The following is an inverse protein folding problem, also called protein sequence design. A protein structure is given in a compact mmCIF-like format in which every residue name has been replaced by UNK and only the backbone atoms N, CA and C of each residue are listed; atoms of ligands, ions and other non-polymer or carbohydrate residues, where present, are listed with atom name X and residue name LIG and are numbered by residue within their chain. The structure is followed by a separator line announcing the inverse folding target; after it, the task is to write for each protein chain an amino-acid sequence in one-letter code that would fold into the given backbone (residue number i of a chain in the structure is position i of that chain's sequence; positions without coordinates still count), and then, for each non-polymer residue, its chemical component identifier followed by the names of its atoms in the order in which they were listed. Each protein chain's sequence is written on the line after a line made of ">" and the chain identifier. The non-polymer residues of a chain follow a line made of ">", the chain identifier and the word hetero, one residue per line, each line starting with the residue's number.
data_IF_684173649168
#
_entry.id   IF_684173649168
#
_cell.length_a   1.000
_cell.length_b   1.000
_cell.length_c   1.000
_cell.angle_alpha   90.00
_cell.angle_beta   90.00
_cell.angle_gamma   90.00
#
_symmetry.space_group_name_H-M   'P 1'
#
loop_
_entity.id
_entity.type
_entity.pdbx_description
1 polymer ?
#
# COMPACT_ATOMS: atom_id res chain seq x y z
N UNK A 1 -33.15 53.64 -36.78
CA UNK A 1 -32.33 53.60 -36.13
C UNK A 1 -32.86 51.95 -35.51
N UNK A 2 -32.10 50.64 -36.51
CA UNK A 2 -32.40 49.63 -35.93
C UNK A 2 -31.58 49.30 -35.00
N UNK A 3 -31.91 48.54 -33.72
CA UNK A 3 -31.45 48.35 -32.46
C UNK A 3 -31.17 47.07 -32.86
N UNK A 4 -29.88 46.13 -33.27
CA UNK A 4 -28.89 44.58 -32.90
C UNK A 4 -29.64 44.50 -31.13
N UNK A 5 -29.89 43.74 -31.26
CA UNK A 5 -30.24 43.08 -30.01
C UNK A 5 -29.12 41.72 -30.14
N UNK A 6 -27.84 41.57 -29.32
CA UNK A 6 -27.11 40.67 -29.50
C UNK A 6 -27.22 39.74 -28.32
N UNK A 7 -28.08 38.53 -29.14
CA UNK A 7 -28.37 37.60 -27.85
C UNK A 7 -27.22 37.04 -27.42
N UNK A 8 -26.64 36.79 -26.40
CA UNK A 8 -25.53 36.32 -25.43
C UNK A 8 -25.82 35.12 -24.87
N UNK A 9 -25.38 33.68 -25.91
CA UNK A 9 -25.65 32.19 -25.12
C UNK A 9 -24.67 32.15 -24.47
N UNK A 10 -25.01 31.93 -23.15
CA UNK A 10 -24.36 31.21 -21.89
C UNK A 10 -24.07 29.61 -22.28
N UNK A 11 -22.76 29.07 -22.56
CA UNK A 11 -22.47 27.74 -22.56
C UNK A 11 -22.58 27.31 -21.69
N UNK A 12 -23.10 26.54 -20.67
CA UNK A 12 -22.85 26.07 -19.21
C UNK A 12 -22.41 25.28 -19.43
N UNK A 13 -20.61 25.18 -19.44
CA UNK A 13 -20.35 23.42 -19.57
C UNK A 13 -20.54 23.00 -18.50
N UNK A 14 -20.85 21.43 -18.84
CA UNK A 14 -20.95 20.71 -17.52
C UNK A 14 -19.36 20.44 -16.69
N UNK A 15 -19.87 21.28 -15.45
CA UNK A 15 -18.15 20.83 -14.53
C UNK A 15 -18.69 19.12 -14.38
N UNK A 16 -18.10 18.45 -15.20
CA UNK A 16 -17.72 16.87 -14.83
C UNK A 16 -17.31 16.99 -12.94
N UNK A 17 -17.91 16.95 -12.48
CA UNK A 17 -17.66 17.00 -10.94
C UNK A 17 -17.28 15.38 -10.82
N UNK A 18 -15.72 15.07 -10.47
CA UNK A 18 -15.30 13.51 -10.49
C UNK A 18 -16.18 13.44 -8.98
N UNK A 19 -16.51 11.79 -9.60
CA UNK A 19 -17.36 11.18 -9.02
C UNK A 19 -16.42 10.79 -7.50
N UNK A 20 -17.16 11.69 -6.15
CA UNK A 20 -16.53 11.38 -5.04
C UNK A 20 -16.20 9.71 -4.17
N UNK A 21 -15.68 9.38 -3.73
CA UNK A 21 -15.82 8.00 -3.12
C UNK A 21 -16.91 7.84 -2.10
N UNK A 22 -18.24 7.06 -2.25
CA UNK A 22 -19.18 6.78 -1.51
C UNK A 22 -18.76 6.08 -0.52
N UNK A 23 -18.13 6.14 1.01
CA UNK A 23 -17.50 5.35 1.76
C UNK A 23 -18.97 5.00 2.36
N UNK A 24 -18.80 3.85 3.52
CA UNK A 24 -19.68 2.98 4.40
C UNK A 24 -20.60 4.15 5.28
N UNK A 25 -21.18 3.51 5.53
CA UNK A 25 -22.25 4.41 6.74
C UNK A 25 -21.52 4.76 7.97
N UNK A 26 -21.14 6.23 8.02
CA UNK A 26 -20.11 7.41 9.15
C UNK A 26 -19.32 6.93 8.86
N UNK A 27 -17.92 6.87 7.59
CA UNK A 27 -17.05 7.33 7.90
C UNK A 27 -16.63 8.12 6.25
N UNK A 28 -15.92 9.04 6.15
CA UNK A 28 -15.78 10.41 5.08
C UNK A 28 -14.48 9.73 4.53
N UNK A 29 -13.25 9.10 5.20
CA UNK A 29 -12.12 8.48 4.52
C UNK A 29 -11.40 7.37 4.76
N UNK A 30 -10.24 6.86 4.28
CA UNK A 30 -9.79 5.58 4.29
C UNK A 30 -8.53 5.61 4.42
N UNK A 31 -7.90 5.00 5.66
CA UNK A 31 -5.98 5.41 5.65
C UNK A 31 -5.80 3.47 5.74
N UNK A 32 -4.94 2.84 5.15
CA UNK A 32 -4.54 1.74 4.74
C UNK A 32 -3.44 1.77 5.64
N UNK A 33 -2.66 1.52 6.61
CA UNK A 33 -2.03 0.79 7.22
C UNK A 33 -0.64 -0.55 6.99
N UNK A 34 0.41 -0.04 6.04
CA UNK A 34 1.34 -0.73 5.63
C UNK A 34 2.79 -0.90 5.76
N UNK A 35 3.22 -2.39 5.84
CA UNK A 35 4.43 -2.28 7.06
C UNK A 35 5.04 -3.85 5.98
N UNK A 36 6.37 -3.35 5.15
CA UNK A 36 7.38 -3.91 4.82
C UNK A 36 8.07 -5.17 5.37
N UNK A 37 8.57 -5.61 4.26
CA UNK A 37 9.84 -6.37 4.77
C UNK A 37 9.91 -7.81 5.26
N UNK A 38 8.30 -8.05 6.38
CA UNK A 38 8.37 -8.76 7.46
C UNK A 38 9.22 -8.81 8.40
N UNK A 39 9.47 -7.34 9.12
CA UNK A 39 10.14 -7.43 10.35
C UNK A 39 9.51 -7.84 11.56
N UNK A 40 10.27 -8.64 12.36
CA UNK A 40 9.59 -9.55 13.66
C UNK A 40 8.98 -8.34 14.68
N UNK A 41 9.05 -6.69 14.97
CA UNK A 41 8.88 -5.66 15.46
C UNK A 41 7.36 -6.00 15.03
N UNK A 42 7.20 -5.82 14.08
CA UNK A 42 5.45 -5.92 13.44
C UNK A 42 4.62 -6.95 14.22
N UNK A 43 5.04 -8.11 14.42
CA UNK A 43 3.82 -9.03 14.94
C UNK A 43 4.16 -8.59 16.74
N UNK A 44 5.30 -7.92 17.22
CA UNK A 44 5.66 -7.78 18.40
C UNK A 44 4.80 -6.42 18.97
N UNK A 45 5.02 -5.37 18.43
CA UNK A 45 4.40 -4.04 18.30
C UNK A 45 3.20 -3.57 17.46
N UNK A 46 3.30 -3.66 16.43
CA UNK A 46 2.15 -3.10 15.25
C UNK A 46 0.71 -4.07 15.28
N UNK A 47 0.94 -5.21 15.52
CA UNK A 47 -0.24 -6.26 15.38
C UNK A 47 -0.96 -5.94 17.07
N UNK A 48 -0.19 -5.90 18.13
CA UNK A 48 -1.29 -5.96 19.08
C UNK A 48 -1.75 -4.17 18.87
N UNK A 49 -1.39 -3.12 19.02
CA UNK A 49 -1.80 -2.01 18.30
C UNK A 49 -2.79 -1.78 17.62
N UNK A 50 -2.37 -2.21 16.62
CA UNK A 50 -3.81 -2.39 15.49
C UNK A 50 -5.22 -2.97 16.26
N UNK A 51 -4.73 -4.20 16.96
CA UNK A 51 -5.77 -5.44 17.32
C UNK A 51 -6.70 -4.18 18.24
N UNK A 52 -5.57 -3.60 19.06
CA UNK A 52 -6.60 -2.69 20.54
C UNK A 52 -7.59 -2.06 19.92
N UNK A 53 -7.33 -1.38 18.55
CA UNK A 53 -8.73 -0.45 18.43
C UNK A 53 -9.80 -1.36 17.01
N UNK A 54 -9.55 -2.47 16.23
CA UNK A 54 -10.05 -3.46 15.89
C UNK A 54 -9.54 -2.77 14.27
N UNK A 55 -8.36 -2.34 14.09
CA UNK A 55 -8.05 -2.00 12.75
C UNK A 55 -7.32 -3.22 12.04
N UNK A 56 -7.21 -2.79 11.00
CA UNK A 56 -6.60 -3.76 9.89
C UNK A 56 -5.29 -3.35 9.38
N UNK A 57 -4.17 -4.20 9.45
CA UNK A 57 -2.87 -3.47 8.43
C UNK A 57 -2.44 -4.55 7.36
N UNK A 58 -1.71 -4.25 6.51
CA UNK A 58 -1.22 -4.87 5.40
C UNK A 58 0.23 -5.25 5.77
N UNK A 59 0.59 -6.71 5.51
CA UNK A 59 2.29 -6.54 5.67
C UNK A 59 2.80 -7.18 4.34
N UNK A 60 3.57 -6.72 3.92
CA UNK A 60 4.44 -7.24 2.50
C UNK A 60 5.17 -7.77 3.37
N UNK A 61 5.52 -9.53 2.65
CA UNK A 61 6.50 -9.88 3.34
C UNK A 61 7.54 -10.05 1.95
N UNK A 62 8.63 -10.17 2.81
CA UNK A 62 9.90 -10.46 1.64
C UNK A 62 10.45 -12.36 2.29
N UNK A 63 10.21 -13.18 0.98
CA UNK A 63 10.52 -14.19 1.01
C UNK A 63 11.61 -14.96 1.67
N UNK A 64 12.79 -14.11 1.13
CA UNK A 64 14.43 -14.51 1.79
C UNK A 64 14.24 -14.12 3.08
N UNK A 65 13.60 -13.27 3.82
CA UNK A 65 13.95 -13.27 5.22
C UNK A 65 13.00 -13.89 6.31
N UNK A 66 11.38 -14.83 5.29
CA UNK A 66 10.78 -15.90 5.78
C UNK A 66 11.78 -16.89 6.47
N UNK A 67 11.97 -17.71 7.42
CA UNK A 67 12.18 -18.15 8.05
C UNK A 67 10.91 -19.90 8.76
N UNK A 68 10.86 -20.90 8.97
CA UNK A 68 10.13 -21.88 9.50
C UNK A 68 9.96 -21.30 10.44
N UNK A 69 10.42 -20.55 11.63
CA UNK A 69 9.81 -20.14 12.65
C UNK A 69 9.29 -19.13 12.90
N UNK A 70 8.79 -17.75 11.83
CA UNK A 70 8.19 -16.48 10.99
C UNK A 70 6.77 -17.05 10.74
N UNK A 71 6.49 -18.70 9.60
CA UNK A 71 5.58 -18.74 8.97
C UNK A 71 4.26 -18.63 10.06
N UNK A 72 4.53 -19.61 11.47
CA UNK A 72 3.14 -20.00 12.56
C UNK A 72 2.81 -17.88 13.08
N UNK A 73 3.90 -17.68 13.09
CA UNK A 73 3.84 -15.87 13.97
C UNK A 73 2.60 -15.06 12.53
N UNK A 74 3.11 -14.93 11.24
CA UNK A 74 2.62 -14.85 9.94
C UNK A 74 0.86 -15.46 9.77
N UNK A 75 0.50 -16.59 9.87
CA UNK A 75 -0.62 -17.28 10.05
C UNK A 75 -1.43 -16.80 11.55
N UNK A 76 -0.89 -16.56 12.06
CA UNK A 76 -1.89 -15.92 13.45
C UNK A 76 -1.98 -14.28 13.00
N UNK A 77 -1.31 -13.59 11.97
CA UNK A 77 -1.69 -12.34 12.30
C UNK A 77 -2.55 -12.33 10.96
N UNK A 78 -2.91 -13.07 10.20
CA UNK A 78 -3.92 -13.35 8.96
C UNK A 78 -5.06 -13.28 9.84
N UNK A 79 -4.89 -15.05 10.17
CA UNK A 79 -6.17 -15.53 11.23
C UNK A 79 -6.57 -14.12 12.16
N UNK A 80 -5.96 -13.09 12.39
CA UNK A 80 -6.53 -11.80 13.08
C UNK A 80 -7.33 -10.88 12.22
N UNK A 81 -7.01 -11.30 10.88
CA UNK A 81 -7.91 -10.10 9.84
C UNK A 81 -6.77 -9.09 9.10
N UNK A 82 -5.80 -9.71 9.66
CA UNK A 82 -4.85 -8.57 8.91
C UNK A 82 -4.57 -9.28 7.59
N UNK A 83 -3.92 -8.20 6.37
CA UNK A 83 -3.47 -9.21 5.06
C UNK A 83 -2.24 -8.82 4.98
N UNK A 84 -1.69 -10.06 4.58
CA UNK A 84 -0.11 -10.59 3.79
C UNK A 84 -0.13 -10.22 2.62
N UNK A 85 0.94 -9.29 2.10
CA UNK A 85 0.76 -9.40 1.20
C UNK A 85 2.22 -9.60 0.37
N UNK A 86 2.49 -9.46 -0.72
CA UNK A 86 3.58 -10.04 -1.73
C UNK A 86 4.75 -8.81 -1.75
N UNK A 87 6.32 -8.75 -1.53
CA UNK A 87 6.40 -7.91 -1.49
C UNK A 87 8.43 -8.61 -2.10
N UNK A 88 8.10 -9.59 -3.36
CA UNK A 88 9.28 -10.38 -3.68
C UNK A 88 9.57 -11.67 -2.99
N UNK A 89 10.59 -12.19 -3.31
CA UNK A 89 11.67 -13.26 -2.64
C UNK A 89 12.62 -12.34 -2.42
N UNK A 90 13.17 -11.69 -3.23
CA UNK A 90 15.01 -11.68 -3.24
C UNK A 90 14.86 -9.79 -2.80
N UNK A 91 13.92 -9.25 -2.59
CA UNK A 91 14.00 -7.57 -2.54
C UNK A 91 14.42 -7.13 -3.70
N UNK A 92 14.43 -7.31 -5.19
CA UNK A 92 15.78 -7.16 -5.99
C UNK A 92 15.08 -5.01 -6.43
N UNK A 93 16.66 -5.02 -6.16
CA UNK A 93 16.62 -3.37 -6.38
C UNK A 93 17.61 -2.84 -7.22
N UNK A 94 17.39 -1.62 -8.12
CA UNK A 94 18.62 -1.16 -8.41
C UNK A 94 19.52 -0.67 -8.26
N UNK A 95 19.48 -0.07 -7.10
CA UNK A 95 20.56 0.04 -6.16
C UNK A 95 21.18 -0.26 -5.20
N UNK A 96 20.61 -1.96 -5.17
CA UNK A 96 21.26 -2.94 -4.17
C UNK A 96 22.61 -3.37 -5.24
N UNK A 97 23.54 -3.42 -4.03
CA UNK A 97 24.64 -4.01 -4.50
C UNK A 97 23.91 -5.54 -5.04
N UNK A 98 25.08 -5.83 -6.27
CA UNK A 98 25.16 -6.85 -7.07
C UNK A 98 25.36 -8.03 -6.14
N UNK A 99 24.44 -9.35 -5.24
CA UNK A 99 24.71 -10.20 -4.20
C UNK A 99 25.73 -10.65 -5.43
N UNK A 100 27.03 -10.99 -5.28
CA UNK A 100 27.89 -11.90 -6.08
C UNK A 100 28.44 -13.38 -5.68
N UNK A 101 27.56 -13.20 -4.14
CA UNK A 101 27.84 -14.41 -3.99
C UNK A 101 27.41 -16.06 -4.32
N UNK A 102 26.21 -15.47 -5.28
CA UNK A 102 25.76 -16.62 -5.95
C UNK A 102 25.95 -16.65 -7.27
N UNK A 103 26.81 -15.80 -7.64
CA UNK A 103 27.01 -15.62 -9.25
C UNK A 103 26.03 -15.04 -9.57
N UNK A 104 24.91 -14.85 -9.11
CA UNK A 104 23.63 -14.08 -10.08
C UNK A 104 23.48 -12.89 -9.71
N UNK A 105 22.96 -11.91 -10.62
CA UNK A 105 22.79 -10.42 -10.40
C UNK A 105 21.29 -10.71 -10.04
N UNK A 106 21.45 -9.98 -8.47
CA UNK A 106 19.89 -9.85 -7.80
C UNK A 106 19.79 -8.40 -8.20
N UNK A 107 20.39 -7.41 -8.92
CA UNK A 107 19.46 -6.21 -9.31
C UNK A 107 18.65 -6.02 -10.00
N UNK A 108 17.47 -5.56 -10.00
CA UNK A 108 16.57 -5.30 -10.83
C UNK A 108 17.18 -4.66 -12.16
N UNK A 109 17.42 -4.18 -12.27
CA UNK A 109 18.51 -4.10 -14.08
C UNK A 109 18.53 -5.86 -14.85
N UNK A 110 19.28 -6.38 -13.93
CA UNK A 110 19.54 -7.97 -14.33
C UNK A 110 18.26 -8.63 -14.77
N UNK A 111 17.01 -8.34 -14.04
CA UNK A 111 15.81 -8.96 -14.33
C UNK A 111 15.56 -8.63 -15.86
N UNK A 112 14.62 -9.75 -16.73
CA UNK A 112 13.56 -9.80 -17.07
C UNK A 112 12.39 -9.68 -16.65
N UNK A 113 11.37 -9.08 -17.41
CA UNK A 113 9.82 -8.61 -16.48
C UNK A 113 9.21 -10.28 -16.39
N UNK A 114 9.21 -11.47 -17.31
CA UNK A 114 9.01 -12.59 -16.97
C UNK A 114 9.07 -13.32 -15.67
N UNK A 115 11.09 -12.74 -15.46
CA UNK A 115 11.62 -13.76 -14.23
C UNK A 115 11.34 -12.86 -13.03
N UNK A 116 10.86 -11.51 -12.88
CA UNK A 116 10.02 -11.14 -11.69
C UNK A 116 9.09 -11.46 -11.84
N UNK A 117 7.87 -11.66 -12.72
CA UNK A 117 6.50 -12.15 -12.42
C UNK A 117 6.07 -13.50 -12.32
N UNK A 118 7.96 -14.33 -12.33
CA UNK A 118 7.96 -15.70 -12.10
C UNK A 118 8.12 -15.79 -10.33
N UNK A 119 9.14 -15.39 -10.27
CA UNK A 119 9.31 -14.63 -8.87
C UNK A 119 8.42 -14.13 -7.67
N UNK A 120 7.40 -13.37 -8.70
CA UNK A 120 5.82 -12.85 -7.63
C UNK A 120 4.99 -13.96 -7.77
N UNK A 121 4.77 -14.68 -8.29
CA UNK A 121 4.54 -15.82 -8.88
C UNK A 121 4.51 -17.17 -7.57
N UNK A 122 5.94 -17.30 -7.54
CA UNK A 122 6.25 -18.06 -6.83
C UNK A 122 6.06 -17.56 -4.95
N UNK A 123 6.03 -16.48 -4.57
CA UNK A 123 6.38 -16.00 -3.50
C UNK A 123 4.33 -15.63 -3.29
N UNK A 124 3.50 -15.81 -4.39
CA UNK A 124 2.11 -15.85 -4.40
C UNK A 124 1.94 -17.22 -3.34
N UNK A 125 3.04 -17.96 -4.34
CA UNK A 125 2.65 -19.52 -3.36
C UNK A 125 2.98 -20.04 -2.45
N UNK A 126 3.49 -19.45 -1.67
CA UNK A 126 4.83 -19.03 0.08
C UNK A 126 2.90 -18.77 0.64
N UNK A 127 2.76 -17.43 0.53
CA UNK A 127 1.91 -16.80 1.08
C UNK A 127 0.56 -17.48 0.93
N UNK A 128 -0.16 -18.11 -0.14
CA UNK A 128 -1.13 -18.56 0.30
C UNK A 128 -1.31 -20.30 0.86
N UNK A 129 0.19 -20.59 1.23
CA UNK A 129 0.58 -21.74 2.17
C UNK A 129 0.48 -20.81 3.53
N UNK A 130 0.81 -19.99 3.77
CA UNK A 130 0.25 -19.36 4.99
C UNK A 130 -0.82 -18.71 5.48
N UNK A 131 -1.92 -18.48 4.72
CA UNK A 131 -3.07 -17.58 4.56
C UNK A 131 -4.31 -18.14 4.02
N UNK A 132 -4.07 -19.34 3.10
CA UNK A 132 -5.27 -19.91 2.46
C UNK A 132 -5.72 -19.42 1.35
N UNK A 133 -5.23 -17.85 1.09
CA UNK A 133 -5.78 -17.24 0.11
C UNK A 133 -5.11 -17.49 -1.36
N UNK A 134 -6.12 -17.14 -2.25
CA UNK A 134 -5.77 -16.96 -3.27
C UNK A 134 -5.13 -16.09 -4.40
N UNK A 135 -5.14 -15.19 -3.51
CA UNK A 135 -4.73 -13.44 -4.19
C UNK A 135 -4.14 -12.43 -3.11
N UNK A 136 -2.95 -12.01 -3.56
CA UNK A 136 -2.54 -11.12 -3.04
C UNK A 136 -2.14 -9.56 -3.50
N UNK A 137 -1.61 -8.75 -2.58
CA UNK A 137 -1.60 -7.66 -3.36
C UNK A 137 0.01 -7.36 -2.70
N UNK A 138 0.68 -6.16 -3.41
CA UNK A 138 1.92 -6.59 -4.10
C UNK A 138 2.27 -4.77 -3.64
N UNK A 139 4.04 -4.94 -2.99
CA UNK A 139 4.60 -3.65 -2.80
C UNK A 139 5.95 -3.94 -3.49
N UNK A 140 6.13 -2.72 -4.25
CA UNK A 140 7.53 -2.53 -5.09
C UNK A 140 8.58 -2.40 -4.32
N UNK A 141 9.33 -3.34 -4.44
CA UNK A 141 10.91 -3.29 -4.20
C UNK A 141 11.01 -2.12 -3.98
N UNK A 142 11.33 -1.07 -3.07
CA UNK A 142 12.53 0.63 -3.70
C UNK A 142 11.26 1.23 -4.13
N UNK A 143 10.32 1.06 -4.93
CA UNK A 143 9.05 1.38 -5.33
C UNK A 143 9.32 1.51 -6.63
N UNK A 144 9.78 0.52 -7.26
CA UNK A 144 10.98 0.63 -8.75
C UNK A 144 9.84 -0.43 -9.03
N UNK A 145 9.47 0.04 -10.16
CA UNK A 145 8.35 -1.13 -11.32
C UNK A 145 8.90 -1.71 -12.71
N UNK A 146 10.43 -1.45 -12.91
CA UNK A 146 10.53 -1.97 -14.09
C UNK A 146 12.02 -2.60 -13.54
N UNK A 147 11.90 -3.85 -14.83
CA UNK A 147 12.70 -4.71 -14.56
C UNK A 147 13.98 -4.79 -15.83
N UNK A 148 14.95 -5.12 -16.01
CA UNK A 148 15.81 -4.34 -16.94
C UNK A 148 15.00 -3.33 -18.07
N UNK A 149 14.74 -2.44 -17.24
CA UNK A 149 14.08 -1.28 -18.00
C UNK A 149 12.64 -1.11 -18.41
N UNK A 150 12.10 -2.27 -18.24
CA UNK A 150 10.74 -2.76 -18.61
C UNK A 150 10.12 -2.89 -17.63
N UNK A 151 8.51 -2.32 -17.42
CA UNK A 151 7.71 -2.17 -16.64
C UNK A 151 6.96 -3.61 -16.63
N UNK A 152 7.28 -4.06 -15.08
CA UNK A 152 6.95 -5.56 -14.96
C UNK A 152 4.99 -5.54 -14.24
N UNK A 153 5.03 -4.16 -13.53
CA UNK A 153 3.73 -3.65 -13.14
C UNK A 153 2.46 -3.92 -13.88
N UNK A 154 2.42 -3.15 -14.59
CA UNK A 154 1.32 -3.27 -15.62
C UNK A 154 0.63 -4.86 -15.84
N UNK A 155 1.72 -5.57 -16.40
CA UNK A 155 1.24 -7.19 -16.81
C UNK A 155 1.29 -7.61 -15.67
N UNK A 156 1.65 -7.52 -14.58
CA UNK A 156 1.59 -8.47 -13.37
C UNK A 156 -0.20 -8.25 -13.05
N UNK A 157 -1.07 -7.13 -12.62
CA UNK A 157 -1.92 -6.56 -13.11
C UNK A 157 -2.91 -7.27 -13.45
N UNK A 158 -2.92 -6.84 -15.28
CA UNK A 158 -3.39 -7.55 -15.83
C UNK A 158 -3.52 -9.20 -16.20
N UNK A 159 -2.46 -9.80 -15.95
CA UNK A 159 -2.14 -11.18 -15.96
C UNK A 159 -3.33 -11.77 -14.45
N UNK A 160 -3.60 -10.73 -13.70
CA UNK A 160 -4.12 -11.24 -12.38
C UNK A 160 -3.05 -12.02 -11.78
N UNK A 161 -1.86 -11.47 -11.74
CA UNK A 161 -0.56 -12.46 -10.23
C UNK A 161 -0.98 -11.77 -9.22
N UNK A 162 -1.26 -10.32 -9.33
CA UNK A 162 -1.46 -9.47 -7.71
C UNK A 162 -2.76 -8.87 -8.14
N UNK A 163 -3.60 -8.43 -7.40
CA UNK A 163 -4.61 -7.33 -7.52
C UNK A 163 -4.67 -5.90 -6.97
N UNK A 164 -3.54 -5.05 -6.79
CA UNK A 164 -2.83 -4.20 -6.14
C UNK A 164 -1.54 -4.31 -6.01
N UNK A 165 -1.22 -3.23 -6.91
CA UNK A 165 0.71 -2.54 -6.99
C UNK A 165 0.87 -1.42 -5.71
N UNK A 166 1.65 -1.06 -4.64
CA UNK A 166 1.63 0.33 -3.81
C UNK A 166 3.28 0.51 -4.40
N UNK A 167 3.45 1.97 -4.61
CA UNK A 167 4.53 2.63 -4.59
C UNK A 167 4.87 2.99 -3.33
N UNK A 168 6.00 3.67 -3.35
CA UNK A 168 6.84 4.87 -2.56
C UNK A 168 6.83 5.92 -2.76
N UNK A 169 7.00 6.90 -1.61
CA UNK A 169 7.54 8.26 -1.66
C UNK A 169 6.82 9.23 -2.19
N UNK A 170 5.64 8.88 -2.41
CA UNK A 170 4.81 10.29 -2.51
C UNK A 170 3.67 10.43 -1.38
N UNK A 171 3.02 11.82 -2.01
CA UNK A 171 2.42 12.05 -0.68
C UNK A 171 0.84 12.29 -1.08
N UNK A 172 0.62 11.59 -2.36
CA UNK A 172 -0.74 11.21 -3.40
C UNK A 172 -1.48 10.55 -2.34
N UNK A 173 -3.01 11.13 -2.53
CA UNK A 173 -4.25 10.19 -2.16
C UNK A 173 -4.99 9.78 -3.17
N UNK A 174 -5.84 8.95 -3.10
CA UNK A 174 -7.19 8.55 -4.41
C UNK A 174 -7.82 9.35 -3.57
N UNK A 175 -8.47 10.42 -4.56
CA UNK A 175 -9.65 10.99 -3.97
C UNK A 175 -11.04 10.98 -4.82
N UNK A 176 -10.88 10.56 -6.11
CA UNK A 176 -11.93 9.82 -6.74
C UNK A 176 -11.64 8.38 -6.89
N UNK A 177 -12.88 7.41 -7.50
CA UNK A 177 -12.66 6.12 -8.08
C UNK A 177 -12.02 6.02 -8.91
N UNK A 178 -11.88 7.50 -10.44
CA UNK A 178 -11.43 7.56 -11.72
C UNK A 178 -9.82 7.19 -11.15
N UNK A 179 -9.15 8.01 -9.83
CA UNK A 179 -7.86 7.99 -9.71
C UNK A 179 -7.10 6.52 -9.25
N UNK A 180 -8.27 5.49 -9.21
CA UNK A 180 -7.22 4.62 -8.44
C UNK A 180 -6.60 3.96 -9.91
N UNK A 181 -5.43 3.66 -9.95
CA UNK A 181 -4.58 2.51 -10.76
C UNK A 181 -4.25 1.62 -9.96
N UNK A 182 -5.11 0.66 -10.39
CA UNK A 182 -4.36 -0.86 -9.59
C UNK A 182 -2.72 -1.32 -9.56
N UNK A 183 -1.96 -1.06 -10.82
CA UNK A 183 -0.72 -1.13 -10.54
C UNK A 183 0.17 0.19 -10.25
N UNK A 184 -0.72 1.34 -9.16
CA UNK A 184 0.47 2.32 -9.30
C UNK A 184 -0.76 2.61 -8.15
N UNK A 185 -0.88 2.37 -6.72
CA UNK A 185 -1.27 2.76 -5.73
C UNK A 185 -0.11 3.80 -5.00
N UNK A 186 -0.07 5.19 -5.03
CA UNK A 186 0.59 6.00 -4.05
C UNK A 186 0.49 6.11 -2.75
N UNK A 187 1.74 6.08 -1.87
CA UNK A 187 2.37 5.49 -0.70
C UNK A 187 2.87 6.68 -0.46
N UNK A 188 2.53 7.17 1.34
CA UNK A 188 3.52 8.33 2.20
C UNK A 188 4.26 7.56 2.96
N UNK A 189 5.63 7.44 2.45
CA UNK A 189 6.68 7.15 3.38
C UNK A 189 7.16 7.39 4.62
N UNK A 190 6.38 6.61 5.74
CA UNK A 190 7.44 7.08 6.87
C UNK A 190 9.15 6.94 7.86
N UNK A 191 9.40 7.86 7.25
CA UNK A 191 11.05 7.47 7.48
C UNK A 191 11.66 7.38 8.20
N UNK A 192 12.50 6.79 9.17
CA UNK A 192 13.63 5.98 10.00
C UNK A 192 13.56 8.00 10.82
N UNK A 193 13.07 7.58 12.23
CA UNK A 193 12.83 8.57 13.07
C UNK A 193 11.80 9.75 13.04
N UNK A 194 10.67 9.12 12.12
CA UNK A 194 9.60 10.30 11.79
C UNK A 194 8.87 10.29 12.90
N UNK A 195 8.26 11.02 13.25
CA UNK A 195 7.65 11.42 14.84
C UNK A 195 5.80 11.32 14.16
N UNK A 196 5.14 11.44 15.11
CA UNK A 196 3.48 11.06 14.55
C UNK A 196 3.13 12.49 14.19
N UNK A 197 3.62 13.81 14.69
CA UNK A 197 3.52 15.07 14.08
C UNK A 197 4.05 15.37 12.10
N UNK A 198 4.86 14.72 12.20
CA UNK A 198 4.92 14.76 10.68
C UNK A 198 3.90 13.45 9.57
N UNK A 199 3.63 12.25 9.91
CA UNK A 199 2.72 11.60 9.96
C UNK A 199 1.31 12.02 9.58
N UNK A 200 0.74 12.73 10.73
CA UNK A 200 -0.50 13.09 11.14
C UNK A 200 -1.31 14.09 9.85
N UNK A 201 0.02 14.94 9.62
CA UNK A 201 -0.37 16.36 8.43
C UNK A 201 -0.57 15.61 7.54
N UNK A 202 -0.49 14.22 6.94
CA UNK A 202 -1.30 13.02 5.54
C UNK A 202 -2.65 12.56 6.09
N UNK A 203 -2.60 12.35 7.22
CA UNK A 203 -3.99 11.79 7.70
C UNK A 203 -5.37 13.03 7.87
N UNK A 204 -5.02 14.11 7.70
CA UNK A 204 -5.98 15.16 7.93
C UNK A 204 -5.95 15.44 6.65
N UNK A 205 -5.02 15.39 5.64
CA UNK A 205 -5.00 16.02 4.04
C UNK A 205 -6.18 14.77 3.37
N UNK A 206 -5.69 13.42 4.08
CA UNK A 206 -6.76 12.23 3.35
C UNK A 206 -8.40 12.56 3.75
N UNK A 207 -8.65 12.88 5.12
CA UNK A 207 -9.84 12.97 5.81
C UNK A 207 -10.41 14.60 5.18
N UNK A 208 -9.50 16.07 4.77
CA UNK A 208 -10.07 17.08 4.37
C UNK A 208 -10.26 16.62 2.90
N UNK A 209 -9.74 15.83 2.04
CA UNK A 209 -9.95 15.27 0.27
C UNK A 209 -11.35 14.48 0.27
N UNK A 210 -11.74 13.74 1.15
CA UNK A 210 -12.23 12.72 1.55
C UNK A 210 -12.32 11.58 0.97
N UNK A 211 -10.90 11.22 0.63
CA UNK A 211 -9.91 10.05 -0.16
C UNK A 211 -9.67 8.96 0.86
N UNK A 212 -9.09 8.10 0.17
CA UNK A 212 -7.69 7.35 0.70
C UNK A 212 -6.40 7.33 0.57
N UNK A 213 -5.54 6.88 1.55
CA UNK A 213 -3.89 7.36 1.87
C UNK A 213 -3.50 6.04 2.22
N UNK A 214 -2.35 5.88 1.69
CA UNK A 214 -1.60 4.78 2.43
C UNK A 214 -0.55 4.82 3.03
N UNK A 215 -0.18 4.92 4.46
CA UNK A 215 0.79 4.81 4.75
C UNK A 215 1.53 3.66 4.98
N UNK A 216 3.03 3.62 4.63
CA UNK A 216 4.38 3.19 4.88
C UNK A 216 5.07 2.72 5.57
N UNK A 217 5.30 1.69 6.27
CA UNK A 217 6.15 1.62 7.46
C UNK A 217 7.07 0.49 7.03
N UNK A 218 8.04 0.51 8.11
CA UNK A 218 8.77 -0.97 8.42
C UNK A 218 9.01 -1.36 9.73
N UNK A 219 10.26 -1.35 10.35
CA UNK A 219 10.33 -1.47 11.67
C UNK A 219 9.47 -0.64 12.52
N UNK A 220 9.28 -1.06 13.81
CA UNK A 220 8.26 -0.33 14.95
C UNK A 220 9.26 -0.65 16.09
N UNK A 221 9.68 0.59 17.05
CA UNK A 221 10.72 0.22 17.92
C UNK A 221 11.88 -0.77 17.42
N UNK A 222 12.37 -0.95 16.22
CA UNK A 222 13.10 -1.61 16.28
C UNK A 222 13.53 -2.33 14.62
N UNK A 223 14.59 -3.26 14.80
CA UNK A 223 14.51 -3.79 12.84
C UNK A 223 15.05 -2.45 12.17
N UNK A 224 15.08 -2.48 10.75
CA UNK A 224 15.81 -0.94 9.96
C UNK A 224 15.05 -0.64 10.04
N UNK A 225 15.08 0.50 9.26
CA UNK A 225 14.02 1.56 8.28
C UNK A 225 12.97 2.18 9.88
N UNK A 226 13.05 2.24 11.11
CA UNK A 226 12.58 2.07 12.47
C UNK A 226 11.56 3.46 12.53
N UNK A 227 10.42 3.54 12.84
CA UNK A 227 10.09 4.49 13.61
C UNK A 227 9.62 3.58 15.03
N UNK A 228 9.79 5.00 15.95
CA UNK A 228 9.51 4.31 17.61
C UNK A 228 8.32 3.92 17.42
N UNK A 229 8.00 3.34 18.79
CA UNK A 229 6.60 2.60 19.21
C UNK A 229 5.48 3.77 19.73
N UNK A 230 6.66 4.74 20.19
CA UNK A 230 5.76 5.90 20.85
C UNK A 230 5.26 6.50 20.01
N UNK A 231 5.56 6.65 19.26
CA UNK A 231 5.11 7.99 17.72
C UNK A 231 4.53 6.87 17.18
N UNK A 232 4.56 5.13 16.64
CA UNK A 232 3.77 4.93 16.17
C UNK A 232 2.48 5.01 16.72
N UNK A 233 2.34 4.65 18.00
CA UNK A 233 1.17 4.40 19.22
C UNK A 233 0.84 6.18 19.39
N UNK A 234 1.25 7.05 19.07
CA UNK A 234 0.56 8.01 18.90
C UNK A 234 -0.81 8.96 17.84
N UNK A 235 0.14 7.82 16.50
CA UNK A 235 -0.25 8.16 15.23
C UNK A 235 -1.64 6.78 15.00
N UNK A 236 -1.38 5.94 16.11
CA UNK A 236 -2.56 4.92 15.99
C UNK A 236 -3.64 5.55 16.78
N UNK A 237 -3.52 6.23 18.23
CA UNK A 237 -4.35 6.74 19.02
C UNK A 237 -5.31 8.00 18.57
N UNK A 238 -4.25 8.73 17.27
CA UNK A 238 -4.96 9.74 16.86
C UNK A 238 -5.97 8.72 15.59
N UNK A 239 -5.98 8.18 14.94
CA UNK A 239 -6.89 7.65 13.85
C UNK A 239 -7.88 7.45 14.68
N UNK A 240 -7.75 6.09 15.86
CA UNK A 240 -8.75 5.89 16.88
C UNK A 240 -9.84 6.85 17.66
N UNK A 241 -9.23 8.16 17.42
CA UNK A 241 -10.00 9.14 17.97
C UNK A 241 -10.86 10.21 16.76
N UNK A 242 -10.84 9.10 15.76
CA UNK A 242 -11.15 9.95 14.33
C UNK A 242 -12.51 8.70 13.78
N UNK A 243 -12.99 8.12 14.40
CA UNK A 243 -13.97 7.17 13.96
C UNK A 243 -14.64 6.95 12.44
N UNK A 244 -14.88 8.75 12.01
CA UNK A 244 -15.19 9.01 10.81
C UNK A 244 -14.15 7.99 9.61
N UNK A 245 -12.96 7.98 9.99
CA UNK A 245 -11.83 7.34 9.42
C UNK A 245 -12.08 5.58 9.24
N UNK A 246 -12.25 5.12 8.12
CA UNK A 246 -11.83 3.84 8.17
C UNK A 246 -10.54 3.18 7.91
N UNK A 247 -10.10 2.42 9.02
CA UNK A 247 -8.48 1.84 8.57
C UNK A 247 -8.83 0.57 8.56
N UNK A 248 -8.38 0.29 7.72
CA UNK A 248 -8.82 -0.99 6.48
C UNK A 248 -7.58 -1.71 6.01
N UNK A 249 -7.53 -2.97 5.68
CA UNK A 249 -6.29 -3.99 4.69
C UNK A 249 -6.09 -3.06 3.21
N UNK A 250 -5.67 -3.09 2.96
CA UNK A 250 -4.78 -2.39 1.63
C UNK A 250 -5.74 -3.20 0.63
N UNK A 251 -5.87 -4.14 0.32
CA UNK A 251 -7.11 -4.78 -0.70
C UNK A 251 -8.19 -4.66 -0.35
N UNK A 252 -8.57 -4.60 1.35
CA UNK A 252 -10.60 -4.27 1.38
C UNK A 252 -10.44 -2.68 0.52
N UNK A 253 -10.00 -1.68 1.15
CA UNK A 253 -10.36 -0.24 0.93
C UNK A 253 -9.91 -0.34 -0.43
N UNK A 254 -9.31 -0.69 -1.52
CA UNK A 254 -8.85 -0.90 -2.71
C UNK A 254 -10.09 -0.87 -3.61
N UNK A 255 -10.23 -2.45 -3.10
CA UNK A 255 -11.64 -3.22 -4.07
C UNK A 255 -12.59 -2.33 -3.70
N UNK A 256 -12.99 -2.04 -2.72
CA UNK A 256 -14.05 -1.22 -2.29
C UNK A 256 -13.94 0.30 -3.00
N UNK A 257 -13.26 0.71 -2.84
CA UNK A 257 -13.35 1.95 -4.52
C UNK A 257 -13.45 1.22 -5.79
N UNK A 258 -12.88 0.22 -5.85
CA UNK A 258 -12.77 -0.58 -7.40
C UNK A 258 -14.25 -0.48 -7.84
N UNK A 259 -14.83 -0.93 -7.40
CA UNK A 259 -16.38 -1.24 -7.43
C UNK A 259 -17.38 -0.23 -7.49
N UNK A 260 -16.80 0.79 -7.41
CA UNK A 260 -17.85 2.53 -7.50
C UNK A 260 -16.98 2.92 -9.17
N UNK A 261 -15.91 2.27 -10.00
CA UNK A 261 -15.65 2.42 -11.32
C UNK A 261 -16.75 2.47 -12.34
#
# INVERSE_FOLDING_TARGET
>A
MKRLFANILFYCLPLLALAQIQWPAGKKAAIMLTYDDGCHTQWDHVVPALNEHNFKGTFFLMGCYLTEQDIPQWRKVSEQGHELGNHTIYHACNDAKADTLSGHCRALNCYTVEEMLNEIKIMNGFLSAIDGKAQHSFAYPCGQHKAGGQDYGVPMIEQGICSFARMSDTEDLIASPSDLNPANIPAFTAFPGYKASQIIPFIDKVLEAGGAGVILFHGIGGDWVTVDTEEHQLMIDYLAAHSEIWVGTFSDVLSYIQQQK
#
